data_IF_489876233450
#
_entry.id   IF_489876233450
#
_cell.length_a   1.000
_cell.length_b   1.000
_cell.length_c   1.000
_cell.angle_alpha   90.00
_cell.angle_beta   90.00
_cell.angle_gamma   90.00
#
_symmetry.space_group_name_H-M   'P 1'
#
loop_
_entity.id
_entity.type
_entity.pdbx_description
1 polymer ?
#
# COMPACT_ATOMS: atom_id res chain seq x y z
N UNK A 1 15.60 -20.95 18.39
CA UNK A 1 14.90 -20.87 17.52
C UNK A 1 15.01 -20.10 16.36
N UNK A 2 14.45 -21.35 15.62
CA UNK A 2 14.91 -21.26 14.13
C UNK A 2 13.68 -20.75 13.84
N UNK A 3 13.18 -19.60 12.69
CA UNK A 3 11.74 -18.88 12.16
C UNK A 3 11.40 -20.19 11.65
N UNK A 4 10.06 -20.29 11.46
CA UNK A 4 8.98 -20.63 10.57
C UNK A 4 9.61 -20.95 9.30
N UNK A 5 9.44 -22.17 8.87
CA UNK A 5 10.05 -22.03 7.50
C UNK A 5 8.79 -21.77 6.68
N UNK A 6 7.92 -20.77 6.68
CA UNK A 6 6.47 -20.96 5.64
C UNK A 6 6.66 -19.11 5.31
N UNK A 7 5.77 -18.68 4.52
CA UNK A 7 5.51 -17.39 4.35
C UNK A 7 4.79 -16.74 5.61
N UNK A 8 4.29 -15.64 6.06
CA UNK A 8 3.92 -14.81 7.22
C UNK A 8 3.09 -14.26 6.73
N UNK A 9 2.00 -14.54 7.38
CA UNK A 9 0.38 -14.06 7.37
C UNK A 9 0.93 -12.50 7.38
N UNK A 10 0.78 -11.33 7.12
CA UNK A 10 0.48 -9.87 6.39
C UNK A 10 1.80 -9.82 5.72
N UNK A 11 2.93 -10.69 5.35
CA UNK A 11 4.34 -10.61 4.95
C UNK A 11 3.87 -10.09 3.24
N UNK A 12 4.29 -9.45 2.31
CA UNK A 12 4.64 -9.40 1.18
C UNK A 12 5.38 -10.50 0.10
N UNK A 13 4.99 -11.01 -0.68
CA UNK A 13 4.93 -12.13 -1.77
C UNK A 13 4.81 -11.72 -2.88
N UNK A 14 5.57 -12.42 -4.37
CA UNK A 14 5.66 -12.73 -5.18
C UNK A 14 5.00 -14.36 -5.88
N UNK A 15 4.10 -14.32 -6.71
CA UNK A 15 3.54 -15.59 -6.76
C UNK A 15 2.36 -15.46 -7.54
N UNK A 16 2.22 -16.96 -8.24
CA UNK A 16 0.92 -16.77 -9.69
C UNK A 16 0.74 -15.70 -10.30
N UNK A 17 2.39 -14.97 -10.86
CA UNK A 17 1.66 -13.64 -11.46
C UNK A 17 1.32 -12.47 -11.24
N UNK A 18 1.31 -12.28 -9.49
CA UNK A 18 0.75 -11.46 -8.19
C UNK A 18 2.32 -10.50 -7.65
N UNK A 19 1.92 -9.63 -7.19
CA UNK A 19 3.18 -9.19 -6.19
C UNK A 19 1.49 -8.73 -5.10
N UNK A 20 1.70 -9.40 -3.62
CA UNK A 20 0.80 -8.42 -2.77
C UNK A 20 1.13 -9.17 -1.74
N UNK A 21 0.12 -9.26 -0.77
CA UNK A 21 0.03 -9.37 0.92
C UNK A 21 -0.44 -11.17 0.71
N UNK A 22 0.08 -11.85 1.61
CA UNK A 22 0.11 -12.86 2.37
C UNK A 22 -0.91 -12.85 3.16
N UNK A 23 -1.99 -12.91 2.78
CA UNK A 23 -3.56 -13.02 3.54
C UNK A 23 -4.23 -14.18 3.95
N UNK A 24 -3.71 -15.86 3.45
CA UNK A 24 -4.02 -16.61 4.21
C UNK A 24 -3.04 -17.83 3.91
N UNK A 25 -2.75 -18.94 4.49
CA UNK A 25 -1.41 -20.20 4.62
C UNK A 25 -2.61 -21.30 4.87
N UNK A 26 -3.02 -22.14 3.82
CA UNK A 26 -3.72 -23.61 4.08
C UNK A 26 -3.15 -24.39 2.99
N UNK A 27 -2.47 -25.33 4.34
CA UNK A 27 -1.89 -26.54 4.06
C UNK A 27 -0.61 -26.27 3.01
N UNK A 28 -0.95 -26.63 1.90
CA UNK A 28 0.36 -26.49 0.57
C UNK A 28 0.39 -25.28 0.06
N UNK A 29 -0.36 -24.27 0.21
CA UNK A 29 -1.15 -23.31 -0.93
C UNK A 29 -1.26 -22.06 0.27
N UNK A 30 -0.62 -20.79 -0.11
CA UNK A 30 -0.70 -19.53 -0.08
C UNK A 30 -2.23 -18.62 -0.04
N UNK A 31 -2.57 -17.85 0.02
CA UNK A 31 -3.67 -16.65 -0.38
C UNK A 31 -2.75 -15.23 -0.76
N UNK A 32 -2.21 -14.86 -2.02
CA UNK A 32 -1.62 -13.42 -1.78
C UNK A 32 -3.07 -12.59 -2.79
N UNK A 33 -3.33 -11.19 -1.71
CA UNK A 33 -4.11 -10.54 -1.86
C UNK A 33 -3.15 -9.37 -2.76
N UNK A 34 -3.54 -9.04 -3.91
CA UNK A 34 -3.03 -7.29 -4.72
C UNK A 34 -3.83 -6.39 -4.32
N UNK A 35 -3.54 -5.74 -3.43
CA UNK A 35 -4.35 -4.08 -3.23
C UNK A 35 -4.55 -3.40 -4.33
N UNK A 36 -3.30 -3.05 -5.39
CA UNK A 36 -3.31 -2.61 -5.99
C UNK A 36 -4.73 -2.48 -6.96
N UNK A 37 -4.66 -4.26 -7.60
CA UNK A 37 -5.73 -4.74 -8.67
C UNK A 37 -6.71 -5.13 -8.03
N UNK A 38 -6.74 -5.56 -7.01
CA UNK A 38 -7.95 -5.74 -5.84
C UNK A 38 -8.18 -7.37 -6.30
N UNK A 39 -7.29 -7.98 -6.46
CA UNK A 39 -7.58 -8.88 -6.79
C UNK A 39 -6.67 -10.33 -5.75
N UNK A 40 -6.58 -11.61 -5.85
CA UNK A 40 -6.79 -12.71 -4.72
C UNK A 40 -6.19 -13.61 -6.20
N UNK A 41 -4.98 -14.14 -5.87
CA UNK A 41 -4.30 -15.47 -6.35
C UNK A 41 -3.84 -16.65 -5.53
N UNK A 42 -4.08 -18.17 -5.88
CA UNK A 42 -3.70 -19.46 -4.71
C UNK A 42 -2.43 -19.37 -5.42
N UNK A 43 -1.19 -19.40 -4.32
CA UNK A 43 -0.39 -20.13 -4.93
C UNK A 43 0.49 -21.08 -3.94
N UNK A 44 1.11 -22.11 -4.65
CA UNK A 44 1.82 -23.13 -4.22
C UNK A 44 2.83 -22.62 -3.53
N UNK A 45 2.81 -23.00 -1.78
CA UNK A 45 4.10 -22.69 -1.13
C UNK A 45 5.58 -22.89 -1.58
N UNK A 46 5.67 -23.61 -2.65
CA UNK A 46 7.24 -23.60 -2.87
C UNK A 46 7.74 -22.60 -4.18
N UNK A 47 5.95 -21.89 -4.60
CA UNK A 47 6.14 -21.02 -5.59
C UNK A 47 6.42 -19.61 -5.44
N UNK A 48 6.14 -19.61 -4.03
CA UNK A 48 6.27 -18.37 -3.28
C UNK A 48 7.44 -17.57 -2.60
N UNK A 49 8.13 -16.37 -3.69
CA UNK A 49 8.82 -15.52 -3.49
C UNK A 49 8.30 -14.09 -2.03
N UNK A 50 8.99 -14.61 -0.69
CA UNK A 50 8.91 -13.47 -0.04
C UNK A 50 9.64 -12.35 -0.63
N UNK A 51 9.21 -11.24 -0.21
CA UNK A 51 9.60 -9.79 -1.26
C UNK A 51 9.95 -9.06 0.03
N UNK A 52 11.05 -8.20 0.13
CA UNK A 52 11.37 -7.17 1.11
C UNK A 52 10.53 -5.77 0.76
N UNK A 53 10.16 -5.33 2.61
CA UNK A 53 8.86 -4.70 2.58
C UNK A 53 9.83 -3.44 3.59
N UNK A 54 10.09 -2.40 2.89
CA UNK A 54 10.59 -0.77 3.44
C UNK A 54 9.33 -0.14 3.50
N UNK A 55 9.21 0.52 5.00
CA UNK A 55 8.22 1.74 4.95
C UNK A 55 8.33 2.52 4.15
N UNK A 56 6.90 3.58 3.25
CA UNK A 56 6.95 4.58 2.57
C UNK A 56 6.12 5.51 3.41
N UNK A 57 6.37 6.80 2.97
CA UNK A 57 5.87 7.99 3.24
C UNK A 57 4.47 8.44 1.90
N UNK A 58 3.62 8.34 1.78
CA UNK A 58 3.06 9.06 0.83
C UNK A 58 1.99 10.04 1.54
N UNK A 59 2.11 11.28 0.90
CA UNK A 59 1.44 12.97 0.63
C UNK A 59 0.75 13.07 -0.43
N UNK A 60 -0.91 13.25 -0.26
CA UNK A 60 -1.63 13.57 -0.98
C UNK A 60 -1.72 14.67 -0.38
N UNK A 61 -1.92 15.68 -1.71
CA UNK A 61 -2.55 16.91 -1.91
C UNK A 61 -3.56 17.50 -3.00
N UNK A 62 -4.05 18.53 -2.52
CA UNK A 62 -5.54 19.00 -3.62
C UNK A 62 -6.14 20.07 -2.90
N UNK A 63 -5.98 21.09 -3.88
CA UNK A 63 -6.66 22.35 -4.04
C UNK A 63 -8.22 22.37 -3.80
N UNK A 64 -9.25 22.47 -2.54
CA UNK A 64 -10.20 22.32 -3.02
C UNK A 64 -11.21 23.65 -2.87
N UNK A 65 -12.13 23.87 -3.71
CA UNK A 65 -13.19 25.73 -3.56
C UNK A 65 -13.66 25.09 -2.42
N UNK A 66 -14.11 25.78 -1.02
CA UNK A 66 -14.66 25.05 0.09
C UNK A 66 -15.44 26.65 0.47
N UNK A 67 -17.03 26.00 0.07
CA UNK A 67 -18.08 27.32 0.58
C UNK A 67 -18.08 27.41 1.39
N UNK A 68 -18.68 28.75 2.08
CA UNK A 68 -18.80 28.78 3.70
C UNK A 68 -19.82 27.75 3.83
N UNK A 69 -19.88 27.39 5.12
CA UNK A 69 -20.82 26.75 6.01
C UNK A 69 -20.49 24.83 5.57
N UNK A 70 -19.51 24.84 4.70
CA UNK A 70 -18.73 23.53 4.72
C UNK A 70 -18.17 23.04 5.96
N UNK A 71 -18.65 21.76 6.78
CA UNK A 71 -18.11 20.85 8.12
C UNK A 71 -17.15 20.26 7.63
N UNK A 72 -16.10 19.66 8.46
CA UNK A 72 -15.44 18.80 8.22
C UNK A 72 -15.86 17.54 7.90
N UNK A 73 -16.95 16.79 7.96
CA UNK A 73 -17.09 15.42 7.46
C UNK A 73 -17.47 15.44 6.23
N UNK A 74 -17.90 16.66 5.49
CA UNK A 74 -18.50 16.42 4.20
C UNK A 74 -16.76 17.06 3.43
N UNK A 75 -16.06 17.43 3.90
CA UNK A 75 -14.62 17.85 3.58
C UNK A 75 -13.84 16.47 3.66
N UNK A 76 -13.91 15.41 4.93
CA UNK A 76 -13.52 14.02 4.73
C UNK A 76 -13.91 13.17 3.65
N UNK A 77 -15.71 13.36 3.47
CA UNK A 77 -16.09 12.56 2.52
C UNK A 77 -15.32 12.94 1.19
N UNK A 78 -15.30 14.45 0.35
CA UNK A 78 -14.70 15.00 -0.75
C UNK A 78 -13.75 14.40 -0.73
N UNK A 79 -11.99 14.31 0.03
CA UNK A 79 -10.95 14.00 0.10
C UNK A 79 -11.07 12.23 -0.13
N UNK A 80 -11.76 11.74 0.47
CA UNK A 80 -11.93 10.14 0.25
C UNK A 80 -12.34 9.92 -0.86
N UNK A 81 -13.67 10.57 -1.76
CA UNK A 81 -13.53 10.58 -3.08
C UNK A 81 -12.53 10.82 -4.40
N UNK A 82 -11.76 11.83 -3.63
CA UNK A 82 -10.35 12.05 -4.17
C UNK A 82 -9.54 11.45 -4.74
N UNK A 83 -9.48 10.14 -3.22
CA UNK A 83 -8.52 9.15 -3.01
C UNK A 83 -8.85 7.80 -3.20
N UNK A 84 -9.68 7.30 -3.19
CA UNK A 84 -10.43 6.03 -3.58
C UNK A 84 -10.77 6.09 -4.90
N UNK A 85 -10.03 5.50 -5.73
CA UNK A 85 -10.72 5.34 -7.10
C UNK A 85 -12.07 4.42 -7.55
N UNK A 86 -12.41 3.83 -6.76
CA UNK A 86 -14.62 3.40 -6.87
C UNK A 86 -15.01 4.96 -6.59
N UNK A 87 -14.72 5.41 -5.37
CA UNK A 87 -15.80 6.59 -5.22
C UNK A 87 -15.26 7.72 -6.22
N UNK A 88 -14.13 8.08 -6.46
CA UNK A 88 -13.74 8.73 -8.05
C UNK A 88 -14.69 8.60 -9.39
N UNK A 89 -14.75 7.33 -9.41
CA UNK A 89 -14.82 6.65 -10.82
C UNK A 89 -16.63 6.89 -10.93
N UNK A 90 -17.19 6.43 -9.82
CA UNK A 90 -18.59 6.90 -9.31
C UNK A 90 -19.19 7.96 -9.01
N UNK A 91 -18.13 9.05 -8.77
CA UNK A 91 -18.62 10.61 -8.27
C UNK A 91 -18.25 10.76 -10.08
N UNK A 92 -17.64 10.62 -10.77
CA UNK A 92 -17.05 10.74 -12.18
C UNK A 92 -17.95 10.37 -13.03
N UNK A 93 -18.41 9.48 -13.05
CA UNK A 93 -19.91 8.92 -13.71
C UNK A 93 -21.33 9.71 -13.66
N UNK A 94 -21.73 10.14 -11.87
CA UNK A 94 -22.81 10.65 -11.44
C UNK A 94 -22.36 12.21 -12.42
N UNK A 95 -21.56 12.65 -12.07
CA UNK A 95 -21.13 13.97 -12.94
C UNK A 95 -21.35 14.13 -14.35
N UNK A 96 -21.09 12.68 -15.35
CA UNK A 96 -20.96 13.07 -16.32
C UNK A 96 -22.98 12.74 -16.88
N UNK A 97 -23.16 11.48 -16.26
CA UNK A 97 -24.86 11.47 -16.42
C UNK A 97 -25.51 12.99 -16.03
N UNK A 98 -25.26 13.62 -15.09
CA UNK A 98 -25.97 14.85 -15.14
C UNK A 98 -25.57 16.05 -15.82
N UNK A 99 -24.20 15.58 -17.33
CA UNK A 99 -23.79 16.50 -17.71
C UNK A 99 -23.10 17.83 -17.52
N UNK A 100 -22.24 17.72 -16.54
CA UNK A 100 -20.98 18.43 -15.65
C UNK A 100 -19.93 18.08 -16.54
N UNK A 101 -19.20 19.06 -16.15
CA UNK A 101 -17.52 18.73 -16.56
C UNK A 101 -16.84 18.17 -15.08
N UNK A 102 -16.08 17.11 -15.62
CA UNK A 102 -15.56 16.10 -14.85
C UNK A 102 -14.53 16.94 -13.70
N UNK A 103 -13.49 17.59 -15.12
CA UNK A 103 -12.49 18.23 -14.59
C UNK A 103 -12.48 19.32 -14.16
N UNK A 104 -13.61 20.20 -14.34
CA UNK A 104 -13.85 21.36 -13.03
C UNK A 104 -14.79 20.88 -11.85
N UNK A 105 -14.97 19.51 -11.80
CA UNK A 105 -15.84 19.28 -10.48
C UNK A 105 -15.19 18.80 -9.62
N UNK A 106 -14.29 17.85 -10.37
CA UNK A 106 -13.37 16.56 -9.28
C UNK A 106 -11.59 17.24 -9.49
N UNK A 107 -11.09 17.66 -8.77
CA UNK A 107 -10.35 18.63 -8.57
C UNK A 107 -9.06 17.58 -8.65
N UNK A 108 -8.09 17.55 -9.17
CA UNK A 108 -6.39 16.48 -9.23
C UNK A 108 -6.04 16.59 -7.91
N UNK A 109 -5.80 15.27 -7.96
CA UNK A 109 -4.89 15.04 -6.74
C UNK A 109 -3.45 14.50 -7.09
N UNK A 110 -2.61 15.41 -6.33
CA UNK A 110 -1.01 15.21 -6.53
C UNK A 110 -0.29 14.17 -5.60
N UNK A 111 -0.03 13.07 -5.76
CA UNK A 111 0.69 12.00 -5.16
C UNK A 111 2.32 12.44 -5.13
N UNK A 112 2.83 12.12 -4.07
CA UNK A 112 4.12 12.20 -3.28
C UNK A 112 4.73 11.21 -2.73
N UNK A 113 5.43 10.30 -3.12
CA UNK A 113 5.48 8.54 -2.43
C UNK A 113 7.22 9.05 -2.15
N UNK A 114 7.31 9.00 -0.94
CA UNK A 114 9.31 8.80 -0.65
C UNK A 114 9.35 8.16 0.68
N UNK A 115 10.52 7.35 0.41
CA UNK A 115 10.76 6.46 1.78
C UNK A 115 10.66 6.76 2.66
N UNK A 116 10.45 6.20 3.82
CA UNK A 116 10.31 6.87 5.04
C UNK A 116 11.80 7.10 5.80
N UNK A 117 12.55 6.17 5.99
CA UNK A 117 14.37 6.51 6.22
C UNK A 117 14.69 5.62 5.36
N UNK A 118 15.58 5.94 4.45
CA UNK A 118 16.84 5.46 3.74
C UNK A 118 17.74 5.10 5.14
N UNK A 119 18.47 4.03 4.49
CA UNK A 119 19.35 3.33 5.25
C UNK A 119 18.61 2.48 6.63
N UNK A 120 17.78 2.26 6.95
CA UNK A 120 16.99 1.74 7.81
C UNK A 120 15.70 0.65 7.74
N UNK A 121 15.66 -0.46 7.92
CA UNK A 121 14.81 -1.10 7.75
C UNK A 121 13.65 -1.25 8.88
N UNK A 122 12.18 -0.39 8.36
CA UNK A 122 11.56 -0.47 9.81
C UNK A 122 10.26 -2.03 9.53
N UNK A 123 10.42 -2.21 10.78
CA UNK A 123 9.61 -3.43 10.94
C UNK A 123 8.08 -3.55 11.59
N UNK A 124 6.82 -4.15 10.72
CA UNK A 124 5.50 -4.09 11.04
C UNK A 124 5.32 -3.59 12.88
N UNK A 125 5.99 -4.02 13.78
CA UNK A 125 6.11 -3.55 15.12
C UNK A 125 6.46 -2.15 15.31
N UNK A 126 7.10 -1.68 14.38
CA UNK A 126 7.18 0.15 14.76
C UNK A 126 8.78 -0.25 14.45
N UNK A 127 9.51 -0.95 14.89
CA UNK A 127 11.12 -0.91 15.09
C UNK A 127 11.94 -0.96 13.72
N UNK A 128 12.61 0.29 13.74
CA UNK A 128 13.26 0.75 13.08
C UNK A 128 14.86 -0.28 13.35
N UNK A 129 15.54 -0.49 11.74
CA UNK A 129 16.84 -1.17 12.29
C UNK A 129 17.71 -0.50 11.31
N UNK A 130 19.20 -0.26 11.31
CA UNK A 130 19.78 0.35 10.51
C UNK A 130 20.42 -0.98 9.28
N UNK A 131 19.70 -0.96 8.06
CA UNK A 131 20.37 -1.83 7.41
C UNK A 131 20.58 -1.19 5.75
N UNK A 132 21.75 -1.33 5.43
CA UNK A 132 21.95 -1.04 3.35
C UNK A 132 20.55 -1.25 3.10
N UNK A 133 20.55 -0.53 1.42
CA UNK A 133 19.49 0.44 1.10
C UNK A 133 19.23 -1.15 0.47
N UNK A 134 17.98 -1.48 0.58
CA UNK A 134 17.71 -2.82 -0.39
C UNK A 134 17.30 -4.28 0.48
N UNK A 135 18.26 -4.19 1.67
CA UNK A 135 18.88 -5.28 2.62
C UNK A 135 17.66 -5.89 3.43
N UNK A 136 17.41 -7.17 3.63
CA UNK A 136 16.69 -7.56 4.21
C UNK A 136 17.29 -8.08 5.58
N UNK A 137 16.56 -8.19 6.42
CA UNK A 137 17.30 -7.91 8.67
C UNK A 137 16.09 -8.42 8.65
N UNK A 138 16.32 -9.26 10.27
CA UNK A 138 15.53 -10.10 11.39
C UNK A 138 15.63 -8.57 11.87
N UNK A 139 14.27 -8.13 12.58
CA UNK A 139 13.70 -7.19 13.10
C UNK A 139 14.49 -8.01 14.67
N UNK A 140 15.31 -7.07 15.71
CA UNK A 140 16.05 -7.67 17.00
C UNK A 140 14.78 -8.01 17.84
N UNK A 141 13.58 -6.94 17.79
CA UNK A 141 12.68 -6.95 18.58
C UNK A 141 11.65 -8.15 18.84
N UNK A 142 10.72 -8.24 17.66
CA UNK A 142 10.36 -9.54 17.62
C UNK A 142 10.44 -10.62 16.30
N UNK A 143 11.69 -10.36 15.96
CA UNK A 143 12.40 -11.81 15.33
C UNK A 143 11.80 -11.36 13.40
N UNK A 144 10.79 -10.84 13.07
CA UNK A 144 10.17 -10.99 11.76
C UNK A 144 11.20 -10.06 11.22
N UNK A 145 11.05 -10.16 9.84
CA UNK A 145 11.77 -9.95 8.74
C UNK A 145 11.47 -8.12 8.20
N UNK A 146 11.85 -7.42 7.74
CA UNK A 146 12.06 -6.23 7.97
C UNK A 146 12.91 -5.99 6.47
N UNK A 147 12.52 -5.03 5.76
CA UNK A 147 13.89 -4.67 4.61
C UNK A 147 13.76 -2.85 4.76
N UNK A 148 15.06 -2.57 4.45
CA UNK A 148 15.75 -1.20 3.95
C UNK A 148 15.12 -1.10 2.58
N UNK A 149 14.43 0.25 2.63
CA UNK A 149 13.67 0.54 1.27
C UNK A 149 14.76 0.47 0.24
N UNK A 150 14.57 0.17 -1.18
CA UNK A 150 15.59 0.48 -2.05
C UNK A 150 16.12 1.84 -2.54
N UNK A 151 17.19 1.91 -2.76
CA UNK A 151 18.14 3.41 -2.96
C UNK A 151 17.24 4.36 -4.14
N UNK A 152 16.40 5.64 -3.77
CA UNK A 152 16.09 6.71 -4.66
C UNK A 152 16.80 6.64 -5.91
N UNK A 153 15.93 5.97 -7.11
CA UNK A 153 16.74 5.86 -8.51
C UNK A 153 16.87 7.43 -8.32
N UNK A 154 17.73 8.91 -8.63
CA UNK A 154 17.81 9.71 -9.05
C UNK A 154 17.85 10.24 -10.72
#
# INVERSE_FOLDING_TARGET
MTAPDGPLLGSWARGGGVVGVVAAVQGAEAVIFDPGDRRVARVALGDLEPLPTGAVRVTLSTDLPVPHGVGEDLLRRWVATLTDQVLHERAAGALVDAGLDVGAALPAVRFEVVAADPGAAVCLCGVSTPAADGTMIRCPACGRQAAAPPAARS
#
